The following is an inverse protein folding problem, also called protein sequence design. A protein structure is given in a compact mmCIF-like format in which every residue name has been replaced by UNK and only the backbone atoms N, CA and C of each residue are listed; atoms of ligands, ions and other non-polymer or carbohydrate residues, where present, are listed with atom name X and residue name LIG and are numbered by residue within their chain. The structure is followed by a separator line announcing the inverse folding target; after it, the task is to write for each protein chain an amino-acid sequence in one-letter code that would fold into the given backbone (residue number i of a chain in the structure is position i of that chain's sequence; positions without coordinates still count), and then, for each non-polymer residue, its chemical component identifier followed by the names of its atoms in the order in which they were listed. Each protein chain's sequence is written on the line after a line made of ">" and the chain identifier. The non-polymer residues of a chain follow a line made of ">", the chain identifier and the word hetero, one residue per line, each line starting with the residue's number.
data_IF_417210370727
#
_entry.id   IF_417210370727
#
_cell.length_a   1.000
_cell.length_b   1.000
_cell.length_c   1.000
_cell.angle_alpha   90.00
_cell.angle_beta   90.00
_cell.angle_gamma   90.00
#
_symmetry.space_group_name_H-M   'P 1'
#
loop_
_entity.id
_entity.type
_entity.pdbx_description
1 polymer ?
#
# COMPACT_ATOMS: atom_id res chain seq x y z
N UNK A 1 -33.05 21.95 32.38
CA UNK A 1 -32.25 22.89 32.24
C UNK A 1 -31.82 22.57 31.00
N UNK A 2 -32.42 23.66 29.87
CA UNK A 2 -31.63 23.63 28.48
C UNK A 2 -30.38 24.63 28.74
N UNK A 3 -29.22 24.07 27.92
CA UNK A 3 -28.21 24.68 27.71
C UNK A 3 -28.33 25.17 26.05
N UNK A 4 -28.94 26.44 26.33
CA UNK A 4 -28.50 27.02 25.54
C UNK A 4 -26.89 27.54 25.48
N UNK A 5 -26.27 27.08 24.46
CA UNK A 5 -25.31 27.60 23.74
C UNK A 5 -25.41 28.84 23.08
N UNK A 6 -25.86 29.75 23.08
CA UNK A 6 -26.07 31.09 22.34
C UNK A 6 -24.29 31.37 21.67
N UNK A 7 -24.34 31.02 20.88
CA UNK A 7 -22.94 31.62 20.34
C UNK A 7 -23.08 32.32 19.01
N UNK A 8 -24.62 33.72 19.11
CA UNK A 8 -24.91 34.28 17.87
C UNK A 8 -23.45 35.33 17.70
N UNK A 9 -23.02 35.01 16.63
CA UNK A 9 -21.75 35.81 15.68
C UNK A 9 -20.80 35.20 14.85
N UNK A 10 -20.39 34.46 14.89
CA UNK A 10 -19.16 33.69 13.61
C UNK A 10 -20.01 33.76 12.51
N UNK A 11 -21.16 33.25 12.28
CA UNK A 11 -22.06 33.29 11.00
C UNK A 11 -22.40 34.96 10.19
N UNK A 12 -22.79 35.52 11.01
CA UNK A 12 -22.93 36.98 10.90
C UNK A 12 -21.90 37.81 9.96
N UNK A 13 -20.53 37.72 11.33
CA UNK A 13 -19.23 38.38 11.13
C UNK A 13 -18.32 37.48 9.45
N UNK A 14 -19.26 36.33 8.88
CA UNK A 14 -18.81 36.23 7.68
C UNK A 14 -19.72 36.58 6.30
N UNK A 15 -20.73 37.49 6.93
CA UNK A 15 -21.60 37.97 5.81
C UNK A 15 -22.06 39.06 5.66
N UNK A 16 -20.48 40.01 5.41
CA UNK A 16 -20.22 41.70 5.46
C UNK A 16 -19.96 40.99 3.80
N UNK A 17 -20.42 42.04 3.25
CA UNK A 17 -20.26 42.17 1.61
C UNK A 17 -18.58 42.56 1.17
N UNK A 18 -18.11 43.61 2.53
CA UNK A 18 -17.11 43.80 2.81
C UNK A 18 -15.70 42.61 2.63
N UNK A 19 -15.75 41.86 3.48
CA UNK A 19 -15.29 40.31 3.96
C UNK A 19 -15.13 39.92 2.77
N UNK A 20 -16.75 39.58 1.69
CA UNK A 20 -16.46 38.82 0.41
C UNK A 20 -16.17 39.02 -0.21
N UNK A 21 -15.17 40.21 -0.37
CA UNK A 21 -14.55 40.82 -1.73
C UNK A 21 -13.04 40.81 -1.50
N UNK A 22 -12.62 40.85 -0.03
CA UNK A 22 -11.52 40.53 0.40
C UNK A 22 -10.63 38.45 0.11
N UNK A 23 -12.41 37.77 0.20
CA UNK A 23 -11.56 36.38 0.44
C UNK A 23 -11.97 35.60 -1.55
N UNK A 24 -10.67 35.48 -1.95
CA UNK A 24 -10.86 35.05 -2.99
C UNK A 24 -10.68 33.27 -2.70
N UNK A 25 -11.91 32.49 -3.21
CA UNK A 25 -11.53 31.20 -3.14
C UNK A 25 -10.95 30.62 -4.31
N UNK A 26 -9.52 31.22 -4.62
CA UNK A 26 -8.46 30.50 -5.41
C UNK A 26 -8.71 29.22 -6.37
N UNK A 27 -9.17 28.15 -5.53
CA UNK A 27 -9.48 26.52 -6.12
C UNK A 27 -10.89 26.87 -7.02
N UNK A 28 -11.92 27.86 -6.90
CA UNK A 28 -12.79 28.13 -7.75
C UNK A 28 -12.96 28.94 -9.02
N UNK A 29 -11.64 29.33 -9.53
CA UNK A 29 -11.61 30.45 -10.56
C UNK A 29 -11.23 29.49 -11.80
N UNK A 30 -11.93 30.09 -12.82
CA UNK A 30 -12.06 29.28 -14.28
C UNK A 30 -10.55 29.22 -14.94
N UNK A 31 -10.35 27.54 -15.44
CA UNK A 31 -9.58 27.43 -16.22
C UNK A 31 -9.21 28.09 -17.35
N UNK A 32 -10.41 28.77 -18.34
CA UNK A 32 -10.85 28.72 -19.75
C UNK A 32 -11.59 27.72 -20.07
N UNK A 33 -12.35 28.55 -21.25
CA UNK A 33 -13.39 27.65 -21.79
C UNK A 33 -12.29 27.64 -23.19
N UNK A 34 -11.70 26.18 -23.50
CA UNK A 34 -10.97 26.14 -25.01
C UNK A 34 -11.83 25.61 -25.90
N UNK A 35 -13.27 25.61 -25.43
CA UNK A 35 -13.83 26.38 -26.96
C UNK A 35 -14.90 27.09 -27.24
N UNK A 36 -14.06 28.38 -26.38
CA UNK A 36 -14.45 29.52 -26.45
C UNK A 36 -14.03 30.35 -27.70
N UNK A 37 -14.89 31.11 -28.77
CA UNK A 37 -14.44 31.80 -29.54
C UNK A 37 -13.90 32.88 -29.93
N UNK A 38 -12.49 32.96 -30.33
CA UNK A 38 -11.18 33.54 -29.84
C UNK A 38 -11.71 34.99 -30.59
N UNK A 39 -11.81 36.24 -30.38
CA UNK A 39 -11.69 37.31 -30.89
C UNK A 39 -10.76 38.15 -31.63
N UNK A 40 -10.74 38.24 -32.82
CA UNK A 40 -9.29 38.88 -32.95
C UNK A 40 -8.61 39.60 -32.48
N UNK A 41 -8.74 40.58 -31.21
CA UNK A 41 -7.98 41.22 -30.75
C UNK A 41 -7.72 40.44 -29.35
N UNK A 42 -8.23 39.14 -29.22
CA UNK A 42 -8.26 38.89 -27.80
C UNK A 42 -6.84 38.52 -26.93
N UNK A 43 -6.08 38.24 -27.85
CA UNK A 43 -4.54 37.62 -27.32
C UNK A 43 -3.85 39.51 -26.82
N UNK A 44 -4.12 40.15 -27.40
CA UNK A 44 -3.39 41.51 -27.54
C UNK A 44 -4.16 41.71 -25.91
N UNK A 45 -5.48 41.75 -25.74
CA UNK A 45 -5.79 42.29 -24.43
C UNK A 45 -5.42 41.60 -23.50
N UNK A 46 -5.18 40.03 -23.61
CA UNK A 46 -4.97 39.09 -22.68
C UNK A 46 -3.05 39.42 -21.82
N UNK A 47 -2.40 39.53 -23.14
CA UNK A 47 -1.29 40.38 -22.81
C UNK A 47 -1.36 41.70 -21.96
N UNK A 48 -1.81 42.37 -22.44
CA UNK A 48 -2.11 43.98 -21.30
C UNK A 48 -2.60 43.63 -20.32
N UNK A 49 -3.90 42.79 -19.54
CA UNK A 49 -4.14 42.36 -18.58
C UNK A 49 -3.04 41.08 -18.01
N UNK A 50 -1.94 40.71 -18.80
CA UNK A 50 -1.01 39.99 -17.97
C UNK A 50 -0.10 40.69 -17.48
N UNK A 51 0.34 41.77 -18.21
CA UNK A 51 1.44 43.06 -17.87
C UNK A 51 0.93 43.62 -16.36
N UNK A 52 -0.45 44.13 -16.72
CA UNK A 52 -0.82 44.65 -15.81
C UNK A 52 -1.05 43.78 -14.11
N UNK A 53 -1.13 42.42 -14.22
CA UNK A 53 -1.09 41.74 -13.39
C UNK A 53 -0.10 41.42 -12.92
N UNK A 54 1.37 41.56 -13.27
CA UNK A 54 2.62 41.97 -13.28
C UNK A 54 2.76 42.19 -12.30
N UNK A 55 2.68 44.07 -12.47
CA UNK A 55 3.17 44.68 -12.38
C UNK A 55 1.82 45.30 -11.13
N UNK A 56 0.76 44.56 -10.51
CA UNK A 56 0.08 45.09 -9.76
C UNK A 56 0.46 44.64 -8.42
N UNK A 57 0.39 45.17 -7.39
CA UNK A 57 0.97 45.42 -6.12
C UNK A 57 0.03 44.76 -5.30
N UNK A 58 -1.30 44.66 -5.45
CA UNK A 58 -2.57 43.88 -4.76
C UNK A 58 -2.41 42.27 -5.06
N UNK A 59 -2.13 41.69 -4.36
CA UNK A 59 -2.26 39.89 -5.08
C UNK A 59 -3.28 39.59 -5.37
N UNK A 60 -4.68 39.65 -4.42
CA UNK A 60 -5.84 39.57 -5.46
C UNK A 60 -6.18 39.96 -6.54
N UNK A 61 -5.67 41.11 -6.68
CA UNK A 61 -6.09 42.05 -8.03
C UNK A 61 -5.05 41.98 -9.49
N UNK A 62 -3.80 40.89 -8.93
CA UNK A 62 -3.02 40.38 -9.74
C UNK A 62 -3.78 39.20 -10.81
N UNK A 63 -4.14 38.60 -9.41
CA UNK A 63 -4.89 36.38 -9.87
C UNK A 63 -6.33 37.09 -10.26
N UNK A 64 -6.91 38.31 -10.27
CA UNK A 64 -8.28 38.51 -10.99
C UNK A 64 -7.81 38.64 -12.42
N UNK A 65 -6.99 40.15 -12.55
CA UNK A 65 -6.34 40.42 -13.35
C UNK A 65 -5.79 39.46 -14.63
N UNK A 66 -5.13 37.65 -14.39
CA UNK A 66 -4.87 37.05 -15.10
C UNK A 66 -5.90 35.97 -15.37
N UNK A 67 -6.53 35.65 -14.19
CA UNK A 67 -7.81 35.06 -14.41
C UNK A 67 -8.90 35.85 -16.04
N UNK A 68 -9.07 36.68 -15.71
CA UNK A 68 -9.75 37.99 -17.11
C UNK A 68 -8.65 37.33 -18.31
N UNK A 69 -7.44 37.44 -18.55
CA UNK A 69 -6.78 37.04 -19.34
C UNK A 69 -6.87 35.37 -19.61
N UNK A 70 -6.99 34.65 -18.71
CA UNK A 70 -6.84 33.41 -19.21
C UNK A 70 -8.76 33.18 -19.94
N UNK A 71 -9.73 33.83 -19.38
CA UNK A 71 -10.73 33.74 -20.19
C UNK A 71 -10.63 34.26 -21.43
N UNK A 72 -9.88 35.12 -21.82
CA UNK A 72 -9.80 35.88 -23.48
C UNK A 72 -8.88 34.98 -23.92
N UNK A 73 -8.06 33.74 -23.27
CA UNK A 73 -6.93 32.93 -23.92
C UNK A 73 -6.87 31.84 -23.34
N UNK A 74 -8.05 31.11 -23.56
CA UNK A 74 -8.13 29.80 -22.59
C UNK A 74 -6.96 28.34 -22.70
N UNK A 75 -6.70 28.40 -24.22
CA UNK A 75 -6.05 27.57 -24.66
C UNK A 75 -4.40 27.88 -24.40
N UNK A 76 -3.80 29.14 -23.57
CA UNK A 76 -2.69 29.32 -23.29
C UNK A 76 -2.40 29.02 -21.96
N UNK A 77 -0.95 27.81 -22.23
CA UNK A 77 -0.32 27.29 -20.94
C UNK A 77 0.27 28.25 -20.59
N UNK A 78 0.62 29.42 -20.97
CA UNK A 78 1.20 30.37 -20.76
C UNK A 78 0.84 31.35 -19.24
N UNK A 79 -0.77 31.59 -19.85
CA UNK A 79 -1.49 32.42 -18.94
C UNK A 79 -1.90 31.66 -17.32
N UNK A 80 -1.67 30.84 -17.44
CA UNK A 80 -2.10 29.67 -16.24
C UNK A 80 -1.20 29.56 -15.55
N UNK A 81 0.09 29.49 -16.56
CA UNK A 81 1.77 29.47 -15.70
C UNK A 81 1.85 30.64 -14.74
N UNK A 82 1.39 32.02 -15.95
CA UNK A 82 1.49 33.18 -15.13
C UNK A 82 0.61 33.04 -13.59
N UNK A 83 -1.07 32.70 -13.82
CA UNK A 83 -1.67 32.64 -12.82
C UNK A 83 -0.96 31.90 -11.83
N UNK A 84 -0.69 30.97 -12.09
CA UNK A 84 0.36 29.77 -10.88
C UNK A 84 1.56 30.37 -10.04
N UNK A 85 2.07 31.01 -10.87
CA UNK A 85 3.76 31.64 -10.15
C UNK A 85 3.06 32.74 -9.64
N UNK A 86 2.03 33.50 -9.58
CA UNK A 86 1.03 34.41 -8.93
C UNK A 86 0.93 33.95 -7.29
N UNK A 87 -0.18 32.62 -7.69
CA UNK A 87 -0.67 32.10 -6.54
C UNK A 87 0.53 31.16 -5.65
N UNK A 88 1.47 31.02 -6.38
CA UNK A 88 2.93 30.10 -5.28
C UNK A 88 3.28 31.15 -4.93
N UNK A 89 3.63 32.27 -5.30
CA UNK A 89 4.18 33.94 -4.31
C UNK A 89 3.53 34.34 -3.39
N UNK A 90 1.95 33.73 -3.32
CA UNK A 90 1.03 33.85 -2.28
C UNK A 90 1.21 32.76 -1.07
N UNK A 91 1.14 31.99 -1.83
CA UNK A 91 1.27 30.97 -0.63
C UNK A 91 0.58 29.72 -1.07
N UNK A 92 -0.40 29.87 -2.32
CA UNK A 92 -1.74 29.05 -2.37
C UNK A 92 -1.14 27.67 -3.02
N UNK A 93 -0.30 27.32 -3.36
CA UNK A 93 0.60 25.82 -3.59
C UNK A 93 -0.71 24.88 -4.01
N UNK A 94 -1.84 24.66 -3.91
CA UNK A 94 -2.86 23.63 -4.34
C UNK A 94 -3.78 24.37 -6.03
N UNK A 95 -4.18 25.03 -5.60
CA UNK A 95 -4.89 26.28 -6.98
C UNK A 95 -3.66 26.60 -7.94
N UNK A 96 -2.42 26.99 -7.51
CA UNK A 96 -1.01 27.08 -8.31
C UNK A 96 -1.09 25.82 -9.11
N UNK A 97 -0.73 24.26 -8.27
CA UNK A 97 -1.13 23.26 -9.18
C UNK A 97 -1.96 22.63 -9.90
N UNK A 98 -2.85 22.92 -9.84
CA UNK A 98 -4.13 22.89 -10.50
C UNK A 98 -3.73 23.86 -12.06
N UNK A 99 -3.49 24.72 -11.64
CA UNK A 99 -3.11 25.35 -13.40
C UNK A 99 -1.94 25.09 -13.83
N UNK A 100 -0.87 24.59 -13.20
CA UNK A 100 0.34 24.09 -13.61
C UNK A 100 0.08 22.53 -14.25
N UNK A 101 -1.22 21.70 -13.58
CA UNK A 101 -0.75 20.71 -14.93
C UNK A 101 -1.78 20.95 -15.95
N UNK A 102 -3.14 22.04 -15.73
CA UNK A 102 -2.95 22.36 -17.24
C UNK A 102 -2.31 23.01 -17.85
N UNK A 103 -1.67 23.74 -17.27
CA UNK A 103 -0.61 24.71 -18.61
C UNK A 103 0.08 23.46 -19.03
N UNK A 104 1.03 22.69 -18.47
CA UNK A 104 1.76 21.75 -18.93
C UNK A 104 0.83 20.47 -20.12
N UNK A 105 0.04 20.37 -19.72
CA UNK A 105 -1.02 19.76 -20.68
C UNK A 105 -1.02 20.74 -22.10
N UNK A 106 -1.29 21.61 -22.14
CA UNK A 106 -1.71 22.85 -23.19
C UNK A 106 -0.44 23.24 -23.71
N UNK A 107 0.65 23.33 -23.07
CA UNK A 107 1.84 23.47 -23.53
C UNK A 107 3.11 22.61 -22.84
N UNK A 108 3.28 21.98 -23.84
CA UNK A 108 4.14 20.85 -23.18
C UNK A 108 5.51 21.07 -23.16
N UNK A 109 6.03 21.74 -24.25
CA UNK A 109 7.47 22.68 -24.58
C UNK A 109 7.48 23.98 -23.84
N UNK A 110 6.63 24.25 -22.41
CA UNK A 110 6.97 25.34 -21.64
C UNK A 110 7.96 24.98 -20.61
N UNK A 111 9.08 25.15 -21.09
CA UNK A 111 9.66 24.84 -19.30
C UNK A 111 9.39 25.13 -18.47
N UNK A 112 9.02 26.92 -18.00
CA UNK A 112 8.64 27.19 -17.14
C UNK A 112 7.87 26.34 -16.44
N UNK A 113 6.92 26.27 -17.15
CA UNK A 113 5.57 26.01 -16.48
C UNK A 113 5.77 24.04 -15.36
N UNK A 114 6.74 23.50 -16.32
CA UNK A 114 7.29 22.11 -15.08
C UNK A 114 8.48 22.14 -14.28
N UNK A 115 8.85 23.87 -14.15
CA UNK A 115 10.46 24.55 -13.24
C UNK A 115 9.19 24.64 -12.03
N UNK A 116 7.94 25.51 -12.60
CA UNK A 116 7.26 26.12 -10.80
C UNK A 116 6.54 24.52 -10.56
N UNK A 117 5.97 23.89 -11.38
CA UNK A 117 5.09 22.67 -11.05
C UNK A 117 5.96 21.79 -10.54
N UNK A 118 7.14 21.55 -10.91
CA UNK A 118 8.18 21.16 -9.73
C UNK A 118 8.63 21.48 -8.24
N UNK A 119 8.80 22.85 -8.54
CA UNK A 119 8.86 23.52 -7.23
C UNK A 119 7.88 23.18 -6.61
N UNK A 120 6.29 24.01 -6.72
CA UNK A 120 5.06 23.45 -6.40
C UNK A 120 4.56 22.09 -5.70
N UNK A 121 5.35 21.18 -6.38
CA UNK A 121 5.16 20.09 -5.69
C UNK A 121 6.39 19.28 -4.89
N UNK A 122 7.17 19.93 -4.89
CA UNK A 122 8.20 19.35 -3.95
C UNK A 122 8.18 20.81 -2.50
N UNK A 123 7.10 21.77 -2.30
CA UNK A 123 6.29 22.40 -1.18
C UNK A 123 5.60 21.92 -0.65
N UNK A 124 4.87 21.01 -1.46
CA UNK A 124 3.40 19.67 -0.95
C UNK A 124 4.02 18.63 -0.61
N UNK A 125 5.25 18.51 -0.41
CA UNK A 125 5.89 16.97 0.19
C UNK A 125 5.57 15.83 -1.46
N UNK A 126 5.30 16.10 -1.99
CA UNK A 126 4.64 15.51 -3.28
C UNK A 126 6.40 15.15 -4.34
N UNK A 127 7.30 14.39 -4.05
CA UNK A 127 8.45 14.67 -4.23
C UNK A 127 9.10 13.65 -5.62
N UNK A 128 8.13 12.19 -5.79
CA UNK A 128 8.26 11.38 -7.02
C UNK A 128 7.86 12.45 -7.87
N UNK A 129 7.01 13.24 -8.25
CA UNK A 129 6.35 14.15 -9.25
C UNK A 129 7.21 15.33 -9.35
N UNK A 130 7.46 16.20 -8.74
CA UNK A 130 8.25 16.85 -8.40
C UNK A 130 10.10 16.76 -9.11
N UNK A 131 10.36 15.21 -9.12
CA UNK A 131 11.18 14.97 -9.75
C UNK A 131 10.98 14.78 -11.32
N UNK A 132 10.06 14.14 -11.11
CA UNK A 132 9.81 14.23 -12.92
C UNK A 132 9.71 15.39 -13.67
N UNK A 133 8.71 16.54 -12.75
CA UNK A 133 8.38 17.93 -13.26
C UNK A 133 9.73 18.63 -13.88
N UNK A 134 10.64 18.44 -12.54
CA UNK A 134 12.11 19.47 -12.75
C UNK A 134 12.86 18.98 -13.46
N UNK A 135 13.62 17.58 -14.29
CA UNK A 135 13.73 16.38 -14.82
C UNK A 135 13.28 17.24 -16.51
N UNK A 136 12.07 16.83 -16.40
CA UNK A 136 11.32 17.69 -17.83
C UNK A 136 11.55 18.92 -18.05
N UNK A 137 11.79 19.87 -17.04
CA UNK A 137 12.39 21.03 -17.10
C UNK A 137 13.53 21.34 -17.62
N UNK A 138 14.59 20.37 -16.74
CA UNK A 138 15.97 20.23 -17.25
C UNK A 138 16.42 19.88 -18.70
N UNK A 139 15.25 18.91 -18.89
CA UNK A 139 15.71 18.34 -20.75
C UNK A 139 15.20 19.65 -21.51
N UNK A 140 13.92 20.17 -21.38
CA UNK A 140 13.76 21.34 -22.05
C UNK A 140 14.69 22.54 -22.17
N UNK A 141 14.55 23.28 -21.07
CA UNK A 141 15.83 23.97 -20.75
C UNK A 141 16.48 24.00 -19.86
N UNK A 142 17.56 23.99 -19.95
CA UNK A 142 18.66 24.01 -18.80
C UNK A 142 19.04 24.70 -17.31
N UNK A 143 18.32 24.86 -16.80
CA UNK A 143 18.73 26.15 -15.87
C UNK A 143 19.37 25.10 -14.42
N UNK A 144 20.90 26.20 -13.87
CA UNK A 144 21.50 25.67 -13.02
C UNK A 144 20.37 25.60 -11.39
N UNK A 145 19.64 26.79 -11.26
CA UNK A 145 18.87 27.00 -10.18
C UNK A 145 18.39 26.40 -9.42
N UNK A 146 17.64 24.99 -10.49
CA UNK A 146 16.86 23.94 -10.03
C UNK A 146 18.08 22.42 -9.69
N UNK A 147 18.95 22.26 -10.14
CA UNK A 147 19.53 20.85 -9.49
C UNK A 147 19.81 21.33 -8.52
N UNK A 148 20.05 21.73 -6.93
CA UNK A 148 19.71 21.83 -5.72
C UNK A 148 18.23 21.41 -5.39
N UNK A 149 16.99 21.73 -6.00
CA UNK A 149 16.16 21.15 -5.28
C UNK A 149 15.39 19.70 -6.01
N UNK A 150 16.08 19.75 -7.14
CA UNK A 150 15.93 18.25 -8.05
C UNK A 150 16.99 17.03 -7.28
N UNK A 151 18.26 17.89 -6.49
CA UNK A 151 18.96 16.64 -5.80
C UNK A 151 17.77 16.24 -4.44
N UNK A 152 17.69 17.37 -3.64
CA UNK A 152 17.17 17.41 -2.68
C UNK A 152 15.39 16.32 -2.85
N UNK A 153 14.68 16.59 -3.48
CA UNK A 153 13.64 15.90 -3.87
C UNK A 153 13.89 14.28 -3.85
N UNK A 154 15.14 14.50 -4.59
CA UNK A 154 15.64 13.23 -5.52
C UNK A 154 16.08 12.13 -3.80
N UNK A 155 16.98 13.11 -3.00
CA UNK A 155 16.95 12.39 -1.79
C UNK A 155 15.79 11.84 -0.79
N UNK A 156 14.74 12.94 -0.72
CA UNK A 156 13.56 12.23 -0.31
C UNK A 156 12.58 11.13 -0.58
N UNK A 157 12.49 11.30 -1.90
CA UNK A 157 12.50 9.87 -2.68
C UNK A 157 13.06 8.61 -2.34
N UNK A 158 14.26 9.19 -2.39
CA UNK A 158 14.94 7.34 -1.65
C UNK A 158 14.91 6.98 -0.40
N UNK A 159 14.98 8.41 0.70
CA UNK A 159 14.47 7.92 1.93
C UNK A 159 12.91 7.48 2.14
N UNK A 160 11.90 8.32 1.54
CA UNK A 160 10.29 7.16 1.82
C UNK A 160 10.78 5.40 1.14
N UNK A 161 11.23 5.56 -0.13
CA UNK A 161 11.33 4.37 -0.45
C UNK A 161 11.93 3.28 0.45
N UNK A 162 13.06 3.45 1.01
CA UNK A 162 13.99 2.78 2.30
C UNK A 162 13.32 2.51 3.43
N UNK A 163 12.34 3.51 3.81
CA UNK A 163 11.18 3.69 5.13
C UNK A 163 10.62 2.28 4.45
N UNK A 164 9.37 2.62 3.10
CA UNK A 164 8.50 1.39 2.49
C UNK A 164 9.03 0.45 3.18
N UNK A 165 9.96 -0.04 2.14
CA UNK A 165 10.70 -1.09 2.31
C UNK A 165 11.04 -1.91 3.37
N UNK A 166 11.23 -1.12 4.77
CA UNK A 166 11.60 -1.43 5.80
C UNK A 166 10.28 -2.14 6.35
N UNK A 167 9.37 -1.42 6.24
CA UNK A 167 7.83 -1.61 6.50
C UNK A 167 7.31 -2.81 6.22
N UNK A 168 7.18 -2.88 5.15
CA UNK A 168 7.28 -4.16 4.42
C UNK A 168 7.88 -5.16 4.99
N UNK A 169 8.75 -5.38 5.16
CA UNK A 169 9.71 -5.93 5.72
C UNK A 169 9.57 -7.06 6.70
N UNK A 170 9.26 -5.87 7.74
CA UNK A 170 8.26 -5.97 9.36
C UNK A 170 7.43 -6.83 9.19
N UNK A 171 6.12 -5.88 8.28
CA UNK A 171 4.90 -6.18 8.10
C UNK A 171 4.91 -8.05 7.60
N UNK A 172 5.86 -8.71 6.62
CA UNK A 172 5.89 -10.01 6.02
C UNK A 172 7.02 -10.86 7.09
N UNK A 173 7.60 -10.05 8.06
CA UNK A 173 8.27 -10.63 9.15
C UNK A 173 7.06 -11.33 10.71
N UNK A 174 6.37 -9.99 10.44
CA UNK A 174 5.24 -10.29 11.42
C UNK A 174 4.10 -11.63 10.94
N UNK A 175 3.40 -11.12 9.78
CA UNK A 175 2.93 -12.19 9.09
C UNK A 175 3.88 -13.72 8.89
N UNK A 176 4.54 -14.09 8.80
CA UNK A 176 5.67 -15.10 8.60
C UNK A 176 5.47 -16.33 10.05
N UNK A 177 5.30 -14.87 11.30
CA UNK A 177 5.44 -15.14 12.94
C UNK A 177 4.14 -16.17 13.03
N UNK A 178 3.42 -15.04 12.62
CA UNK A 178 1.75 -15.29 13.04
C UNK A 178 1.23 -16.85 11.86
N UNK A 179 1.79 -16.83 11.04
CA UNK A 179 1.53 -18.16 9.98
C UNK A 179 2.07 -19.21 11.15
N UNK A 180 3.63 -19.26 11.49
CA UNK A 180 4.26 -20.30 12.27
C UNK A 180 3.82 -20.55 13.57
N UNK A 181 3.25 -19.23 14.10
CA UNK A 181 2.42 -19.57 15.79
C UNK A 181 1.36 -20.26 15.44
N UNK A 182 0.38 -20.03 14.23
CA UNK A 182 -1.03 -20.73 14.08
C UNK A 182 -0.33 -21.94 13.57
N UNK A 183 0.28 -22.39 12.70
CA UNK A 183 0.65 -23.87 12.64
C UNK A 183 1.73 -24.54 13.77
N UNK A 184 2.17 -23.89 14.46
CA UNK A 184 2.44 -24.68 16.00
C UNK A 184 1.29 -24.87 16.85
N UNK A 185 0.58 -24.14 16.75
CA UNK A 185 -0.96 -24.43 17.63
C UNK A 185 -1.58 -25.44 17.11
N UNK A 186 -1.52 -25.10 15.62
CA UNK A 186 -2.00 -26.74 15.22
C UNK A 186 -1.83 -27.91 15.63
N UNK A 187 -0.73 -27.92 15.18
CA UNK A 187 0.55 -29.55 15.28
C UNK A 187 0.28 -29.67 17.14
N UNK A 188 0.54 -28.55 18.02
CA UNK A 188 0.26 -28.96 19.03
C UNK A 188 -1.22 -29.29 19.88
N UNK A 189 -2.05 -28.87 19.31
CA UNK A 189 -3.45 -29.04 19.05
C UNK A 189 -4.08 -30.48 18.52
N UNK A 190 -3.24 -31.17 17.91
CA UNK A 190 -3.24 -32.11 16.86
C UNK A 190 -2.55 -33.51 17.91
N UNK A 191 -1.43 -33.27 18.22
CA UNK A 191 -0.83 -33.99 18.95
C UNK A 191 -1.63 -34.39 20.59
N UNK A 192 -2.40 -33.38 20.76
CA UNK A 192 -3.08 -33.32 22.17
C UNK A 192 -4.29 -34.32 22.53
N UNK A 193 -5.02 -33.88 21.15
CA UNK A 193 -5.81 -34.63 20.73
C UNK A 193 -5.18 -36.27 20.49
N UNK A 194 -4.01 -36.44 19.83
CA UNK A 194 -3.53 -37.99 19.67
C UNK A 194 -3.45 -38.63 20.98
N UNK A 195 -2.58 -38.01 21.76
CA UNK A 195 -3.02 -38.69 22.87
C UNK A 195 -3.56 -38.83 23.89
N UNK A 196 -4.57 -38.21 23.93
CA UNK A 196 -6.09 -38.32 24.89
C UNK A 196 -6.58 -39.87 24.03
N UNK A 197 -6.65 -39.71 22.57
CA UNK A 197 -7.50 -40.66 21.83
C UNK A 197 -6.73 -41.98 22.37
N UNK A 198 -5.19 -42.24 22.52
CA UNK A 198 -4.63 -43.25 22.20
C UNK A 198 -4.53 -43.57 24.36
N UNK A 199 -4.73 -42.92 24.93
CA UNK A 199 -4.76 -42.93 26.34
C UNK A 199 -6.27 -43.61 26.69
N UNK A 200 -7.47 -43.26 26.05
CA UNK A 200 -8.97 -43.56 25.76
C UNK A 200 -8.91 -45.21 25.56
N UNK A 201 -8.27 -45.53 24.49
CA UNK A 201 -7.81 -46.61 23.98
C UNK A 201 -7.21 -48.22 24.87
N UNK A 202 -6.57 -47.43 25.47
CA UNK A 202 -5.69 -48.22 26.51
C UNK A 202 -6.76 -48.31 27.55
N UNK A 203 -7.30 -47.71 28.02
CA UNK A 203 -8.33 -47.91 29.14
C UNK A 203 -9.52 -48.55 28.85
N UNK A 204 -9.55 -48.68 27.39
CA UNK A 204 -11.00 -49.98 27.05
C UNK A 204 -10.63 -51.33 26.56
N UNK A 205 -9.02 -51.29 26.50
CA UNK A 205 -8.73 -52.58 26.31
C UNK A 205 -9.13 -52.99 24.71
N UNK A 206 -9.48 -52.24 23.88
CA UNK A 206 -9.81 -52.12 22.21
C UNK A 206 -9.80 -50.98 22.05
N UNK A 207 -9.46 -50.68 20.83
CA UNK A 207 -9.62 -49.60 20.21
C UNK A 207 -11.03 -49.47 19.48
N UNK A 208 -11.69 -47.64 19.47
CA UNK A 208 -13.17 -47.70 19.19
C UNK A 208 -13.49 -48.26 18.11
N UNK A 209 -14.57 -48.43 17.90
CA UNK A 209 -14.99 -48.83 16.45
C UNK A 209 -15.07 -47.50 15.65
N UNK A 210 -13.72 -47.50 14.63
CA UNK A 210 -13.95 -46.16 13.79
C UNK A 210 -12.48 -45.26 14.19
N UNK A 211 -11.69 -46.00 13.77
CA UNK A 211 -10.07 -45.62 13.76
C UNK A 211 -9.80 -44.47 13.58
N UNK A 212 -10.40 -42.98 14.50
CA UNK A 212 -10.31 -42.04 13.58
C UNK A 212 -8.65 -41.59 14.21
N UNK A 213 -7.62 -42.07 14.60
CA UNK A 213 -6.55 -41.77 14.75
C UNK A 213 -5.55 -42.11 13.69
N UNK A 214 -6.02 -42.95 12.83
CA UNK A 214 -5.45 -43.54 11.53
C UNK A 214 -6.21 -42.27 10.59
N UNK A 215 -7.51 -42.04 10.17
CA UNK A 215 -7.66 -41.21 9.41
C UNK A 215 -7.11 -39.73 9.59
N UNK A 216 -7.21 -39.35 10.69
CA UNK A 216 -6.44 -37.95 11.12
C UNK A 216 -4.89 -38.08 11.12
N UNK A 217 -4.33 -39.17 11.22
CA UNK A 217 -2.73 -39.81 10.74
C UNK A 217 -2.30 -39.40 8.71
N UNK A 218 -3.92 -40.07 8.43
CA UNK A 218 -3.70 -40.00 6.85
C UNK A 218 -3.78 -38.34 6.08
N UNK A 219 -5.02 -37.98 7.00
CA UNK A 219 -5.00 -36.65 6.02
C UNK A 219 -4.39 -35.52 6.54
N UNK A 220 -3.39 -35.48 7.64
CA UNK A 220 -2.30 -34.85 7.83
C UNK A 220 -0.88 -35.23 7.01
N UNK A 221 -0.80 -36.73 6.50
CA UNK A 221 0.25 -37.01 5.97
C UNK A 221 -0.33 -36.42 4.70
N UNK A 222 -0.90 -36.26 4.26
CA UNK A 222 -1.12 -35.57 2.70
C UNK A 222 -1.04 -33.88 2.85
N UNK A 223 -0.98 -33.49 3.83
CA UNK A 223 0.19 -32.05 3.88
C UNK A 223 1.71 -32.28 4.49
N UNK A 224 2.30 -33.59 4.36
CA UNK A 224 3.40 -33.61 4.88
C UNK A 224 4.16 -32.65 4.90
N UNK A 225 4.61 -31.51 5.84
CA UNK A 225 5.93 -30.44 5.05
C UNK A 225 7.52 -31.22 4.87
N UNK A 226 8.27 -30.88 4.14
CA UNK A 226 9.81 -31.18 3.89
C UNK A 226 10.40 -31.86 5.36
N UNK A 227 10.26 -30.61 6.76
CA UNK A 227 11.00 -31.11 7.24
C UNK A 227 10.47 -32.29 8.33
N UNK A 228 9.03 -32.56 8.26
CA UNK A 228 8.63 -33.88 8.88
C UNK A 228 8.72 -35.25 8.17
N UNK A 229 9.30 -34.91 6.71
CA UNK A 229 9.42 -36.02 5.80
C UNK A 229 11.30 -36.67 6.49
N UNK A 230 11.87 -35.75 6.57
CA UNK A 230 12.91 -35.57 6.79
C UNK A 230 12.91 -36.41 8.10
N UNK A 231 12.37 -35.86 9.11
CA UNK A 231 12.43 -36.42 10.15
C UNK A 231 12.42 -38.11 10.59
N UNK A 232 11.54 -38.56 9.60
CA UNK A 232 10.86 -39.75 9.58
C UNK A 232 12.17 -40.44 9.03
N UNK A 233 12.95 -40.10 7.90
CA UNK A 233 14.16 -40.77 7.08
C UNK A 233 15.17 -40.34 8.33
N UNK A 234 15.58 -39.73 8.90
CA UNK A 234 16.46 -39.21 9.92
C UNK A 234 16.22 -40.42 10.88
N UNK A 235 15.60 -41.10 11.55
CA UNK A 235 15.06 -41.76 12.75
C UNK A 235 15.15 -43.10 12.45
N UNK A 236 16.51 -43.84 12.85
CA UNK A 236 16.92 -45.45 12.37
C UNK A 236 15.63 -46.43 12.44
N UNK A 237 15.13 -46.02 13.31
CA UNK A 237 13.60 -47.36 13.25
C UNK A 237 12.66 -46.85 12.47
N UNK A 238 12.22 -45.59 12.40
CA UNK A 238 11.43 -45.42 11.14
C UNK A 238 12.13 -45.83 10.33
N UNK A 239 12.66 -45.18 9.54
CA UNK A 239 13.48 -45.45 8.51
C UNK A 239 13.63 -46.87 8.16
N UNK A 240 14.38 -47.81 9.27
CA UNK A 240 14.40 -49.43 8.61
C UNK A 240 13.00 -49.89 8.50
N UNK A 241 11.79 -49.78 9.10
CA UNK A 241 10.39 -50.11 9.27
C UNK A 241 9.89 -49.36 8.18
N UNK A 242 9.97 -48.73 7.18
CA UNK A 242 9.82 -48.02 6.28
C UNK A 242 10.65 -49.21 5.10
N UNK A 243 11.13 -49.95 5.02
CA UNK A 243 11.72 -50.99 4.19
C UNK A 243 11.43 -52.00 4.57
N UNK A 244 11.11 -52.19 5.47
CA UNK A 244 10.50 -53.62 6.02
C UNK A 244 8.97 -54.14 5.09
N UNK A 245 8.90 -54.77 4.51
CA UNK A 245 8.01 -55.26 3.77
C UNK A 245 6.58 -56.28 4.42
N UNK A 246 7.18 -56.65 6.03
CA UNK A 246 6.26 -57.33 7.00
C UNK A 246 5.76 -55.94 7.90
N UNK A 247 6.41 -54.81 8.07
CA UNK A 247 6.21 -53.48 8.71
C UNK A 247 4.85 -52.89 7.85
N UNK A 248 5.04 -53.00 6.79
CA UNK A 248 4.69 -52.69 5.44
C UNK A 248 2.79 -53.17 5.43
N UNK A 249 3.37 -54.37 5.29
CA UNK A 249 1.98 -55.39 5.21
C UNK A 249 1.11 -55.76 6.87
N UNK A 250 1.28 -55.54 7.66
CA UNK A 250 1.07 -55.38 9.10
C UNK A 250 0.08 -53.78 9.12
N UNK A 251 0.80 -52.70 8.76
CA UNK A 251 -0.15 -51.52 8.38
C UNK A 251 -0.86 -51.31 7.75
N UNK A 252 -0.51 -52.18 6.53
CA UNK A 252 -1.95 -52.23 5.43
C UNK A 252 -3.18 -53.24 6.45
N UNK A 253 -2.89 -53.93 6.63
CA UNK A 253 -3.64 -55.22 7.33
C UNK A 253 -4.16 -54.35 8.56
N UNK A 254 -3.64 -53.53 9.17
CA UNK A 254 -4.18 -52.60 10.45
C UNK A 254 -4.99 -51.58 9.31
N UNK A 255 -4.67 -50.86 8.27
CA UNK A 255 -5.25 -49.89 7.89
C UNK A 255 -6.50 -50.71 6.94
N UNK A 256 -6.93 -51.53 6.50
CA UNK A 256 -8.23 -52.56 6.39
C UNK A 256 -8.95 -53.00 7.15
N UNK A 257 -8.59 -53.64 8.34
CA UNK A 257 -9.12 -54.11 9.52
C UNK A 257 -8.56 -53.33 10.89
N UNK A 258 -8.81 -52.55 11.76
CA UNK A 258 -8.45 -51.91 12.25
C UNK A 258 -8.04 -52.72 13.29
N UNK A 259 -9.22 -53.78 14.22
CA UNK A 259 -9.34 -54.67 14.96
C UNK A 259 -7.79 -55.51 15.02
N UNK A 260 -6.97 -55.73 13.84
CA UNK A 260 -6.02 -56.50 13.77
C UNK A 260 -4.77 -55.58 14.55
N UNK A 261 -5.15 -54.45 14.70
CA UNK A 261 -3.86 -53.13 15.76
C UNK A 261 -3.82 -54.00 16.80
N UNK A 262 -4.53 -54.37 18.10
CA UNK A 262 -4.18 -55.09 19.16
C UNK A 262 -3.43 -56.56 18.65
N UNK A 263 -3.11 -57.23 17.52
CA UNK A 263 -2.55 -58.18 17.56
C UNK A 263 -1.01 -58.23 16.85
N UNK A 264 -0.82 -56.72 15.92
CA UNK A 264 0.14 -56.20 15.29
C UNK A 264 0.71 -55.53 16.02
N UNK A 265 0.58 -55.03 17.27
CA UNK A 265 0.76 -54.23 18.55
C UNK A 265 1.59 -55.04 19.25
N UNK A 266 1.09 -56.62 19.43
CA UNK A 266 1.87 -57.69 20.10
C UNK A 266 3.26 -58.00 20.09
N UNK A 267 3.49 -57.35 18.50
CA UNK A 267 5.07 -57.81 18.11
C UNK A 267 5.67 -56.27 18.60
N UNK A 268 6.94 -56.72 19.45
CA UNK A 268 7.68 -55.89 19.91
C UNK A 268 8.55 -54.75 18.89
N UNK A 269 8.63 -55.38 17.74
CA UNK A 269 9.38 -54.96 16.69
C UNK A 269 8.78 -53.79 15.81
N UNK A 270 7.09 -53.76 15.66
CA UNK A 270 6.31 -53.38 14.88
C UNK A 270 5.67 -52.37 15.78
N UNK A 271 5.29 -52.65 17.50
CA UNK A 271 5.17 -51.44 17.91
C UNK A 271 6.26 -50.44 18.25
N UNK A 272 7.28 -50.41 18.30
CA UNK A 272 8.50 -49.59 18.82
C UNK A 272 8.42 -48.87 17.35
N UNK A 273 8.58 -49.63 15.81
CA UNK A 273 8.60 -48.59 15.04
C UNK A 273 7.39 -47.72 14.65
N UNK A 274 5.88 -48.61 14.88
CA UNK A 274 4.59 -47.45 14.66
C UNK A 274 4.76 -46.56 16.00
N UNK A 275 5.59 -46.52 17.10
CA UNK A 275 5.64 -45.76 18.02
C UNK A 275 6.49 -44.81 17.64
N UNK A 276 7.73 -45.00 16.99
CA UNK A 276 8.74 -44.35 16.72
C UNK A 276 8.15 -43.19 15.40
N UNK A 277 7.04 -43.51 14.49
CA UNK A 277 6.69 -43.12 13.43
C UNK A 277 5.23 -41.71 14.16
N UNK A 278 4.45 -42.39 15.20
CA UNK A 278 3.92 -41.26 16.20
C UNK A 278 4.53 -40.36 16.91
N UNK A 279 5.37 -40.50 17.32
CA UNK A 279 6.74 -39.66 17.54
C UNK A 279 7.79 -38.52 17.09
N UNK A 280 7.61 -39.15 15.42
CA UNK A 280 8.00 -37.66 14.35
C UNK A 280 6.42 -37.02 14.15
N UNK A 281 5.36 -36.69 14.67
CA UNK A 281 4.25 -36.38 14.32
C UNK A 281 4.06 -35.64 15.82
N UNK A 282 5.40 -34.90 16.63
CA UNK A 282 5.92 -34.43 17.43
C UNK A 282 6.30 -33.20 17.06
#
# INVERSE_FOLDING_TARGET
>A
MSSDSDIPELEAVYASEELRSLYIDYGSLSLGDPEAPLAEDAFERAMELRSRALEATEPNEAVLLITDAIKLCPTSGMMLCTRARLLYDIGELTPALRDLDVAVQRAPNHAASYRLRGRCLAHLCRYNQAVESLSMAQKLDYCPEIEKTLRDCQGKVQELRAEEQKERERFEAVRKEAEARQERARQESFKDRLYAEVDAAKQRGSLPEGFQILDNMRREATSLSDEMAKKLLENSETSAAMDDPEFARKLDEMAKNPATCAEHMKDPEFARAFMGIVNCFK
#
